data_IF_143767831726
#
_entry.id   IF_143767831726
#
_cell.length_a   1.000
_cell.length_b   1.000
_cell.length_c   1.000
_cell.angle_alpha   90.00
_cell.angle_beta   90.00
_cell.angle_gamma   90.00
#
_symmetry.space_group_name_H-M   'P 1'
#
loop_
_entity.id
_entity.type
_entity.pdbx_description
1 polymer ?
#
# COMPACT_ATOMS: atom_id res chain seq x y z
N UNK A 1 -51.84 0.69 -50.72
CA UNK A 1 -51.35 -1.14 -50.89
C UNK A 1 -50.10 -0.97 -51.32
N UNK A 2 -48.92 -0.41 -50.63
CA UNK A 2 -47.58 -1.45 -50.61
C UNK A 2 -47.63 -1.86 -49.05
N UNK A 3 -46.77 -3.51 -49.72
CA UNK A 3 -46.47 -3.76 -48.24
C UNK A 3 -44.90 -3.75 -47.77
N UNK A 4 -44.77 -4.14 -46.45
CA UNK A 4 -43.58 -4.72 -46.14
C UNK A 4 -42.80 -4.15 -45.32
N UNK A 5 -42.32 -4.59 -44.00
CA UNK A 5 -41.27 -4.13 -42.89
C UNK A 5 -41.40 -4.56 -41.77
N UNK A 6 -41.63 -5.32 -40.82
CA UNK A 6 -41.17 -6.03 -40.14
C UNK A 6 -39.97 -6.23 -39.26
N UNK A 7 -39.08 -5.07 -38.77
CA UNK A 7 -38.00 -5.61 -37.84
C UNK A 7 -37.72 -4.77 -36.77
N UNK A 8 -38.18 -5.58 -36.01
CA UNK A 8 -37.41 -5.73 -34.28
C UNK A 8 -36.11 -5.48 -34.22
N UNK A 9 -35.12 -4.77 -33.81
CA UNK A 9 -33.83 -4.22 -32.87
C UNK A 9 -34.37 -3.71 -31.48
N UNK A 10 -34.16 -5.31 -30.59
CA UNK A 10 -34.05 -4.58 -29.15
C UNK A 10 -32.40 -4.54 -29.40
N UNK A 11 -31.58 -3.55 -28.84
CA UNK A 11 -30.02 -3.08 -28.20
C UNK A 11 -30.17 -2.58 -27.04
N UNK A 12 -29.66 -3.16 -26.25
CA UNK A 12 -29.37 -2.27 -24.72
C UNK A 12 -28.10 -1.42 -24.73
N UNK A 13 -28.12 -0.72 -23.45
CA UNK A 13 -27.13 -0.41 -22.52
C UNK A 13 -25.66 -0.56 -22.93
N UNK A 14 -24.41 -0.06 -23.61
CA UNK A 14 -23.02 -0.23 -22.62
C UNK A 14 -22.52 1.19 -22.45
N UNK A 15 -22.39 1.54 -21.73
CA UNK A 15 -21.40 2.96 -21.13
C UNK A 15 -20.24 3.09 -21.53
N UNK A 16 -19.61 3.31 -22.52
CA UNK A 16 -18.82 3.71 -22.76
C UNK A 16 -17.38 4.43 -22.06
N UNK A 17 -17.77 4.28 -20.68
CA UNK A 17 -17.02 5.34 -19.72
C UNK A 17 -15.30 4.76 -20.41
N UNK A 18 -15.10 4.90 -21.39
CA UNK A 18 -13.24 4.92 -21.16
C UNK A 18 -12.24 5.81 -21.32
N UNK A 19 -12.37 6.17 -19.73
CA UNK A 19 -12.04 7.24 -19.04
C UNK A 19 -10.19 6.24 -18.65
N UNK A 20 -9.11 6.10 -19.61
CA UNK A 20 -7.82 5.90 -18.76
C UNK A 20 -7.32 6.84 -20.27
N UNK A 21 -6.67 7.95 -19.62
CA UNK A 21 -5.32 8.52 -20.36
C UNK A 21 -4.25 8.08 -19.96
N UNK A 22 -3.10 7.82 -20.48
CA UNK A 22 -1.91 7.17 -20.27
C UNK A 22 -0.84 8.02 -19.66
N UNK A 23 0.37 7.13 -18.86
CA UNK A 23 1.35 7.60 -18.40
C UNK A 23 1.86 8.55 -18.84
N UNK A 24 2.32 9.67 -18.01
CA UNK A 24 3.04 10.97 -18.33
C UNK A 24 3.02 12.07 -18.43
N UNK A 25 1.92 12.55 -17.56
CA UNK A 25 1.69 13.82 -17.28
C UNK A 25 2.72 14.79 -15.85
N UNK A 26 3.96 15.21 -16.74
CA UNK A 26 4.29 15.79 -15.73
C UNK A 26 3.89 17.42 -15.58
N UNK A 27 2.78 17.35 -14.79
CA UNK A 27 2.44 18.43 -13.75
C UNK A 27 3.10 18.85 -13.00
N UNK A 28 3.77 20.53 -13.31
CA UNK A 28 4.62 21.07 -12.02
C UNK A 28 3.89 20.97 -10.70
N UNK A 29 3.92 20.40 -9.71
CA UNK A 29 3.80 20.02 -8.29
C UNK A 29 3.45 19.31 -7.73
N UNK A 30 3.78 18.30 -7.97
CA UNK A 30 3.57 17.11 -7.14
C UNK A 30 5.04 16.51 -7.13
N UNK A 31 5.48 16.08 -6.23
CA UNK A 31 6.78 15.63 -6.07
C UNK A 31 6.65 14.14 -5.64
N UNK A 32 7.16 13.73 -6.91
CA UNK A 32 7.02 12.17 -7.24
C UNK A 32 8.26 11.71 -6.30
N UNK A 33 8.24 10.78 -5.45
CA UNK A 33 9.51 10.60 -4.72
C UNK A 33 9.51 8.86 -5.52
N UNK A 34 10.35 9.08 -6.13
CA UNK A 34 10.87 7.80 -6.86
C UNK A 34 11.72 7.31 -5.87
N UNK A 35 11.38 5.91 -4.78
CA UNK A 35 11.50 5.24 -3.59
C UNK A 35 11.52 3.75 -4.05
N UNK A 36 13.31 3.54 -3.81
CA UNK A 36 13.43 1.66 -4.15
C UNK A 36 12.52 0.87 -3.55
N UNK A 37 11.94 1.01 -2.56
CA UNK A 37 11.36 0.31 -1.47
C UNK A 37 9.47 0.63 -1.07
N UNK A 38 8.69 -0.17 -0.83
CA UNK A 38 7.70 0.52 -0.20
C UNK A 38 7.57 0.50 1.50
N UNK A 39 6.88 0.99 2.17
CA UNK A 39 7.22 1.65 3.36
C UNK A 39 5.66 0.86 4.31
N UNK A 40 6.31 0.46 5.07
CA UNK A 40 5.07 -0.21 6.29
C UNK A 40 5.14 0.64 7.65
N UNK A 41 4.79 1.69 7.79
CA UNK A 41 5.36 2.59 9.32
C UNK A 41 3.87 1.87 9.74
N UNK A 42 4.57 1.31 11.66
CA UNK A 42 3.25 0.82 12.43
C UNK A 42 3.77 1.46 13.34
N UNK A 43 2.89 2.34 14.17
CA UNK A 43 2.39 3.82 15.26
C UNK A 43 1.89 2.75 16.60
N UNK A 44 2.62 3.02 17.43
CA UNK A 44 1.70 2.28 18.53
C UNK A 44 2.18 3.20 20.10
N UNK A 45 1.36 3.26 20.81
CA UNK A 45 1.62 3.84 22.30
C UNK A 45 2.95 3.41 23.13
N UNK A 46 3.21 1.93 22.93
CA UNK A 46 3.99 1.45 23.42
C UNK A 46 4.71 0.22 22.83
N UNK A 47 6.02 -0.78 23.14
CA UNK A 47 5.64 -1.84 23.02
C UNK A 47 5.60 -3.37 23.31
N UNK A 48 3.66 -3.37 23.19
CA UNK A 48 3.10 -3.78 23.93
C UNK A 48 2.68 -5.27 23.22
N UNK A 49 1.86 -6.26 23.17
CA UNK A 49 1.69 -7.49 22.35
C UNK A 49 1.22 -7.22 21.16
N UNK A 50 0.72 -6.36 20.63
CA UNK A 50 0.39 -5.79 19.22
C UNK A 50 1.37 -5.31 18.71
N UNK A 51 2.52 -4.80 19.02
CA UNK A 51 3.46 -4.33 18.67
C UNK A 51 4.77 -5.73 17.94
N UNK A 52 4.51 -7.08 19.36
CA UNK A 52 5.23 -7.92 19.26
C UNK A 52 4.44 -8.94 17.80
N UNK A 53 2.97 -9.03 18.02
CA UNK A 53 2.37 -9.76 16.94
C UNK A 53 2.58 -9.28 15.60
N UNK A 54 2.86 -8.06 15.85
CA UNK A 54 3.34 -6.77 14.08
C UNK A 54 4.72 -7.84 13.60
N UNK A 55 5.59 -7.51 14.59
CA UNK A 55 7.11 -7.86 14.41
C UNK A 55 6.94 -9.28 14.33
N UNK A 56 6.50 -10.52 14.51
CA UNK A 56 6.58 -11.88 14.25
C UNK A 56 5.64 -12.11 13.14
N UNK A 57 4.31 -11.11 13.07
CA UNK A 57 4.18 -11.12 11.57
C UNK A 57 4.66 -10.82 10.24
N UNK A 58 5.75 -9.91 10.52
CA UNK A 58 6.81 -9.18 9.52
C UNK A 58 7.54 -10.45 9.04
N UNK A 59 8.09 -11.26 10.41
CA UNK A 59 9.04 -12.21 10.15
C UNK A 59 8.45 -13.57 9.74
N UNK A 60 6.98 -14.02 9.96
CA UNK A 60 6.44 -14.89 9.47
C UNK A 60 6.22 -14.67 7.95
N UNK A 61 6.19 -13.76 7.01
CA UNK A 61 5.99 -13.32 5.79
C UNK A 61 7.38 -12.67 5.51
N UNK A 62 8.33 -12.93 6.04
CA UNK A 62 9.80 -11.85 5.55
C UNK A 62 9.95 -12.17 3.97
N UNK A 63 10.03 -13.62 3.45
CA UNK A 63 10.23 -13.75 1.94
C UNK A 63 8.90 -12.93 1.21
N UNK A 64 7.82 -12.76 1.46
CA UNK A 64 6.86 -12.42 0.60
C UNK A 64 6.70 -11.26 0.54
N UNK A 65 7.59 -10.46 1.51
CA UNK A 65 7.86 -8.87 2.13
C UNK A 65 8.64 -8.35 1.20
N UNK A 66 10.07 -8.99 0.91
CA UNK A 66 11.17 -9.03 0.82
C UNK A 66 10.75 -8.79 -1.24
N UNK A 67 10.09 -9.59 -1.30
CA UNK A 67 9.62 -9.96 -2.94
C UNK A 67 8.89 -8.84 -3.43
N UNK A 68 8.40 -7.92 -2.32
CA UNK A 68 7.64 -7.06 -2.80
C UNK A 68 8.63 -5.58 -2.90
N UNK A 69 9.62 -5.54 -2.11
CA UNK A 69 10.95 -4.54 -1.46
C UNK A 69 9.76 -3.43 -0.62
N UNK A 70 9.24 -4.55 0.34
CA UNK A 70 8.97 -3.92 1.54
C UNK A 70 9.29 -3.87 2.72
N UNK A 71 10.04 -2.61 3.45
CA UNK A 71 10.83 -2.61 4.53
C UNK A 71 9.58 -1.89 5.75
N UNK A 72 9.57 -2.69 6.73
CA UNK A 72 8.31 -2.69 7.72
C UNK A 72 9.47 -1.59 8.69
N UNK A 73 8.53 -0.53 9.48
CA UNK A 73 8.96 0.58 10.28
C UNK A 73 8.58 0.39 11.80
N UNK A 74 7.84 0.02 13.01
CA UNK A 74 7.89 0.38 14.49
C UNK A 74 8.25 1.43 15.10
N UNK A 75 7.31 2.48 15.58
CA UNK A 75 7.85 3.10 16.05
C UNK A 75 6.87 3.67 17.93
N UNK A 76 6.67 3.83 18.17
CA UNK A 76 6.07 3.82 19.27
C UNK A 76 6.21 5.33 20.17
N UNK A 77 4.82 5.48 20.84
CA UNK A 77 5.37 6.95 21.71
C UNK A 77 6.34 6.83 23.08
N UNK A 78 6.41 5.85 23.70
CA UNK A 78 7.53 5.13 24.34
C UNK A 78 9.14 5.08 23.91
N UNK A 79 9.43 5.24 23.02
CA UNK A 79 10.74 5.83 22.11
C UNK A 79 11.48 4.19 22.05
N UNK A 80 10.44 3.29 21.86
CA UNK A 80 10.74 2.17 21.26
C UNK A 80 10.61 2.08 19.59
N UNK A 81 11.45 2.03 19.02
CA UNK A 81 11.59 1.53 16.94
C UNK A 81 12.15 0.36 16.80
N UNK A 82 11.49 0.23 16.05
CA UNK A 82 12.33 -1.50 14.83
C UNK A 82 12.46 -0.93 13.00
N UNK A 83 12.95 -1.18 13.04
CA UNK A 83 15.14 -1.28 13.24
C UNK A 83 15.39 -0.25 14.30
N UNK A 84 16.12 -0.29 15.14
CA UNK A 84 16.53 0.53 15.90
C UNK A 84 16.97 2.39 15.50
N UNK A 85 17.59 2.13 14.34
CA UNK A 85 18.35 3.34 13.52
C UNK A 85 16.84 3.99 13.11
N UNK A 86 15.74 3.70 13.36
CA UNK A 86 14.75 4.37 12.87
C UNK A 86 14.32 5.90 13.99
N UNK A 87 14.25 5.55 14.97
CA UNK A 87 14.02 6.10 16.37
C UNK A 87 15.65 7.42 16.12
N UNK A 88 16.49 7.05 15.42
CA UNK A 88 17.82 7.79 15.90
C UNK A 88 17.77 8.69 14.36
N UNK A 89 16.88 8.52 13.20
CA UNK A 89 16.83 9.26 11.61
C UNK A 89 15.33 10.08 11.88
N UNK A 90 14.15 9.82 12.85
CA UNK A 90 12.54 10.17 12.92
C UNK A 90 12.41 11.02 13.74
N UNK A 91 11.76 11.81 13.68
CA UNK A 91 11.21 12.08 14.91
C UNK A 91 9.60 11.66 15.20
N UNK A 92 9.30 10.83 15.87
CA UNK A 92 7.86 10.43 16.73
C UNK A 92 6.90 11.52 16.00
N UNK A 93 6.91 12.93 16.84
CA UNK A 93 6.37 13.41 16.72
C UNK A 93 5.66 14.59 15.86
N UNK A 94 6.51 14.49 14.53
CA UNK A 94 6.70 14.69 13.41
C UNK A 94 6.15 13.97 12.45
N UNK A 95 6.65 12.65 12.53
CA UNK A 95 6.01 11.30 11.95
C UNK A 95 4.43 11.35 12.02
N UNK A 96 3.42 11.33 13.60
CA UNK A 96 2.42 11.08 13.66
C UNK A 96 1.57 12.47 13.06
N UNK A 97 2.45 13.44 13.31
CA UNK A 97 1.46 14.40 12.85
C UNK A 97 1.56 14.47 10.85
N UNK A 98 2.60 14.20 10.68
CA UNK A 98 2.74 13.81 8.90
C UNK A 98 1.59 13.07 8.49
N UNK A 99 1.30 12.16 9.36
CA UNK A 99 0.48 10.41 8.92
C UNK A 99 -0.69 10.64 9.63
N UNK A 100 -1.30 12.45 10.38
CA UNK A 100 -2.65 11.90 10.82
C UNK A 100 -2.96 11.21 11.88
N UNK A 101 -1.28 10.57 12.54
CA UNK A 101 -1.92 9.32 13.96
C UNK A 101 -2.37 10.22 14.99
N UNK A 102 -3.47 9.95 15.98
CA UNK A 102 -3.75 10.14 17.13
C UNK A 102 -2.83 9.41 18.28
N UNK A 103 -2.85 10.22 19.16
CA UNK A 103 -1.79 10.04 20.60
C UNK A 103 -2.15 8.47 21.17
N UNK A 104 -1.67 7.59 21.40
CA UNK A 104 -2.56 6.55 22.43
C UNK A 104 -2.82 5.48 21.16
N UNK A 105 -3.23 5.65 19.95
CA UNK A 105 -3.51 5.13 19.27
C UNK A 105 -2.61 4.12 18.43
N UNK A 106 -2.62 2.58 18.33
CA UNK A 106 -2.14 2.07 16.66
C UNK A 106 -2.68 2.04 15.37
N UNK A 107 -1.83 2.29 14.58
CA UNK A 107 -2.05 2.54 13.08
C UNK A 107 -1.05 1.90 12.23
N UNK A 108 -1.59 1.25 11.13
CA UNK A 108 -0.45 1.00 10.20
C UNK A 108 -1.09 1.76 8.94
N UNK A 109 0.34 1.93 8.30
CA UNK A 109 0.06 2.95 7.06
C UNK A 109 1.39 2.20 5.70
N UNK A 110 0.91 1.72 5.05
CA UNK A 110 1.64 1.17 3.84
C UNK A 110 1.73 2.84 2.22
N UNK A 111 2.80 2.91 2.95
CA UNK A 111 3.43 3.44 1.93
C UNK A 111 4.15 2.99 0.51
N UNK A 112 3.67 3.58 -1.07
CA UNK A 112 4.15 2.86 -2.29
C UNK A 112 5.37 3.52 -2.31
N UNK A 113 6.26 2.76 -3.75
CA UNK A 113 6.76 3.48 -4.42
C UNK A 113 7.22 5.04 -4.83
N UNK A 114 5.79 5.46 -4.95
CA UNK A 114 5.36 6.65 -5.57
C UNK A 114 5.51 8.22 -3.75
N UNK A 115 5.85 7.04 -3.05
CA UNK A 115 5.61 7.84 -2.08
C UNK A 115 3.88 8.33 -1.10
N UNK A 116 2.73 7.85 -1.56
CA UNK A 116 1.56 7.38 -1.27
C UNK A 116 1.03 6.82 -0.58
N UNK A 117 0.01 6.92 0.40
CA UNK A 117 -0.30 5.99 0.91
C UNK A 117 -1.03 5.17 -0.10
N UNK A 118 -1.19 4.00 0.34
CA UNK A 118 -1.93 2.85 -0.57
C UNK A 118 -2.81 2.13 0.44
N UNK A 119 -2.53 1.92 1.76
CA UNK A 119 -3.62 1.34 2.79
C UNK A 119 -3.43 1.50 4.60
N UNK A 120 -4.26 1.52 4.82
CA UNK A 120 -4.22 1.69 6.45
C UNK A 120 -5.23 1.14 7.35
N UNK A 121 -4.52 0.30 8.20
CA UNK A 121 -5.19 0.24 9.40
C UNK A 121 -5.10 -0.13 10.52
N UNK A 122 -5.66 -0.39 11.52
CA UNK A 122 -5.42 -0.35 13.33
C UNK A 122 -4.19 -0.94 13.58
N UNK A 123 -4.51 -1.87 14.70
CA UNK A 123 -3.52 -2.45 15.70
C UNK A 123 -3.27 -4.26 15.17
N UNK A 124 -4.54 -4.54 14.32
CA UNK A 124 -4.22 -6.06 13.18
C UNK A 124 -3.65 -6.05 12.41
N UNK A 125 -2.80 -6.70 11.67
CA UNK A 125 -2.42 -6.73 10.62
C UNK A 125 -2.94 -7.71 9.81
N UNK A 126 -3.50 -7.91 8.50
CA UNK A 126 -3.83 -8.83 7.65
C UNK A 126 -2.99 -8.71 6.36
N UNK A 127 -2.00 -9.44 6.55
CA UNK A 127 -0.40 -9.79 5.48
C UNK A 127 -0.91 -9.87 4.67
N UNK A 128 -2.40 -10.89 4.28
CA UNK A 128 -2.93 -11.14 2.79
C UNK A 128 -3.05 -9.88 2.30
N UNK A 129 -4.53 -9.25 2.87
CA UNK A 129 -4.65 -7.74 2.56
C UNK A 129 -3.67 -7.18 1.93
N UNK A 130 -2.25 -7.12 3.01
CA UNK A 130 -1.13 -5.89 2.43
C UNK A 130 -0.91 -6.44 0.97
N UNK A 131 -0.25 -7.91 0.88
CA UNK A 131 0.49 -8.19 -0.17
C UNK A 131 -0.76 -8.16 -1.14
N UNK A 132 -2.04 -8.57 -1.31
CA UNK A 132 -3.09 -8.41 -2.20
C UNK A 132 -3.21 -6.79 -2.49
N UNK A 133 -3.11 -5.63 -1.80
CA UNK A 133 -2.96 -4.58 -1.89
C UNK A 133 -1.67 -4.32 -2.92
N UNK A 134 -0.60 -4.67 -2.59
CA UNK A 134 0.49 -3.84 -3.24
C UNK A 134 0.54 -4.77 -4.54
N UNK A 135 -0.10 -5.86 -4.89
CA UNK A 135 0.05 -6.87 -5.93
C UNK A 135 -0.57 -5.72 -6.62
N UNK A 136 -1.98 -5.52 -6.15
CA UNK A 136 -2.78 -4.81 -7.48
C UNK A 136 -2.51 -3.27 -7.87
N UNK A 137 -1.23 -3.16 -7.35
CA UNK A 137 0.00 -1.94 -8.15
C UNK A 137 -0.18 -1.92 -9.33
N UNK A 138 -0.31 -0.80 -9.92
CA UNK A 138 0.23 -1.09 -11.28
C UNK A 138 1.81 -1.13 -11.93
N UNK A 139 3.00 -0.35 -11.08
CA UNK A 139 4.21 -0.75 -10.80
C UNK A 139 4.45 -2.41 -10.21
N UNK A 140 3.40 -2.84 -9.67
CA UNK A 140 3.44 -4.25 -8.68
C UNK A 140 3.61 -5.25 -10.06
N UNK A 141 2.64 -4.68 -10.98
CA UNK A 141 1.82 -5.56 -11.60
C UNK A 141 3.17 -5.92 -13.35
N UNK A 142 3.65 -4.69 -13.23
CA UNK A 142 4.89 -4.53 -13.99
C UNK A 142 6.32 -5.47 -13.96
N UNK A 143 6.46 -5.00 -12.10
CA UNK A 143 7.37 -6.39 -11.91
C UNK A 143 7.05 -7.65 -12.13
N UNK A 144 5.82 -7.97 -11.80
CA UNK A 144 5.70 -9.82 -11.80
C UNK A 144 5.83 -10.05 -12.93
N UNK A 145 5.74 -9.15 -14.14
CA UNK A 145 5.42 -9.89 -15.59
C UNK A 145 7.41 -9.61 -16.10
N UNK A 146 8.43 -9.48 -15.44
CA UNK A 146 9.37 -9.34 -15.30
C UNK A 146 9.83 -10.27 -14.78
N UNK A 147 9.63 -10.74 -13.43
CA UNK A 147 10.15 -11.99 -12.39
C UNK A 147 9.11 -12.67 -12.13
N UNK A 148 9.23 -14.39 -12.01
CA UNK A 148 8.44 -15.16 -11.71
C UNK A 148 8.90 -14.85 -9.86
N UNK A 149 7.92 -14.98 -9.17
CA UNK A 149 8.11 -15.56 -7.46
C UNK A 149 9.04 -15.99 -7.25
N UNK A 150 9.62 -15.60 -5.85
CA UNK A 150 10.65 -16.63 -5.30
C UNK A 150 10.30 -16.65 -4.32
N UNK A 151 9.43 -16.80 -3.84
CA UNK A 151 8.81 -17.33 -2.63
C UNK A 151 7.47 -18.26 -2.74
N UNK A 152 6.93 -19.14 -3.94
CA UNK A 152 6.18 -20.53 -3.99
C UNK A 152 7.18 -21.14 -3.53
N UNK A 153 6.73 -21.63 -2.24
CA UNK A 153 6.77 -22.96 -2.08
C UNK A 153 5.62 -24.10 -1.71
#
# INVERSE_FOLDING_TARGET
MRNVGLIALLTLLSGTACGYPEYGSKRSGEVHYDMSHRSVMYFAPSNDDKVKEFLLGTLTNECSLDERDVVTLVITEDGFSSPAWVKETFDYSTLIKMYGINKGEHAAVLIGKDGSEKLRWGAKTDWALVKETIDAMPMRQAEMKRAASRCSI
#
